data_IF_357452517742
#
_entry.id   IF_357452517742
#
_cell.length_a   1.000
_cell.length_b   1.000
_cell.length_c   1.000
_cell.angle_alpha   90.00
_cell.angle_beta   90.00
_cell.angle_gamma   90.00
#
_symmetry.space_group_name_H-M   'P 1'
#
loop_
_entity.id
_entity.type
_entity.pdbx_description
1 polymer ?
#
# COMPACT_ATOMS: atom_id res chain seq x y z
N UNK A 1 1.02 -10.14 1.10
CA UNK A 1 0.28 -9.37 2.13
C UNK A 1 1.70 -8.59 2.23
N UNK A 2 1.43 -7.00 1.39
CA UNK A 2 2.14 -6.34 1.70
C UNK A 2 2.08 -5.03 2.15
N UNK A 3 2.62 -4.18 3.17
CA UNK A 3 2.59 -3.06 4.28
C UNK A 3 3.46 -1.63 3.27
N UNK A 4 2.52 -0.74 3.00
CA UNK A 4 2.95 0.32 2.61
C UNK A 4 2.77 1.43 3.36
N UNK A 5 3.31 2.25 3.43
CA UNK A 5 2.88 3.46 3.87
C UNK A 5 2.27 4.67 3.37
N UNK A 6 1.55 5.51 3.81
CA UNK A 6 0.35 6.51 2.84
C UNK A 6 2.23 7.62 2.00
N UNK A 7 3.02 7.52 2.99
CA UNK A 7 4.55 8.33 2.40
C UNK A 7 4.98 8.11 0.66
N UNK A 8 5.44 6.19 1.00
CA UNK A 8 5.63 5.20 -0.35
C UNK A 8 4.41 5.53 -1.37
N UNK A 9 3.26 5.29 -0.96
CA UNK A 9 2.06 5.56 -1.92
C UNK A 9 2.06 6.82 -2.72
N UNK A 10 2.32 8.15 -1.77
CA UNK A 10 2.32 9.26 -2.12
C UNK A 10 3.61 9.73 -3.04
N UNK A 11 4.51 8.93 -2.89
CA UNK A 11 5.99 9.07 -3.97
C UNK A 11 5.96 8.26 -4.98
N UNK A 12 5.49 6.93 -5.13
CA UNK A 12 5.61 5.96 -5.71
C UNK A 12 4.25 5.90 -5.89
N UNK A 13 2.81 6.10 -6.51
CA UNK A 13 1.75 5.30 -6.94
C UNK A 13 1.53 4.89 -7.65
N UNK A 14 2.27 4.36 -8.84
CA UNK A 14 2.43 3.14 -9.64
C UNK A 14 2.54 2.06 -8.90
N UNK A 15 3.68 1.97 -8.07
CA UNK A 15 4.10 0.79 -7.51
C UNK A 15 2.58 -0.05 -6.70
N UNK A 16 2.07 0.76 -6.17
CA UNK A 16 0.48 0.12 -5.73
C UNK A 16 -0.12 -0.65 -6.99
N UNK A 17 -0.63 -0.26 -8.01
CA UNK A 17 -0.78 -1.16 -9.14
C UNK A 17 -0.36 -2.05 -9.75
N UNK A 18 0.87 -1.66 -9.40
CA UNK A 18 1.80 -3.28 -9.63
C UNK A 18 1.35 -3.95 -9.04
N UNK A 19 1.33 -4.11 -7.33
CA UNK A 19 0.95 -5.19 -6.26
C UNK A 19 -0.04 -5.32 -6.16
N UNK A 20 -1.34 -4.65 -6.36
CA UNK A 20 -2.69 -5.07 -6.44
C UNK A 20 -3.01 -6.03 -6.59
N UNK A 21 -2.73 -6.41 -8.07
CA UNK A 21 -2.85 -7.52 -9.08
C UNK A 21 -2.28 -9.09 -8.38
N UNK A 22 -1.58 -9.22 -7.44
CA UNK A 22 -0.57 -10.55 -6.97
C UNK A 22 -0.69 -10.36 -5.97
N UNK A 23 -0.96 -9.34 -4.83
CA UNK A 23 -1.45 -9.99 -3.36
C UNK A 23 -2.18 -8.75 -2.87
N UNK A 24 -2.71 -8.82 -1.56
CA UNK A 24 -3.54 -7.56 -0.54
C UNK A 24 -2.22 -6.73 -0.59
N UNK A 25 -2.86 -5.27 -0.46
CA UNK A 25 -1.53 -4.31 -0.20
C UNK A 25 -2.23 -3.87 1.57
N UNK A 26 -2.01 -3.93 2.08
CA UNK A 26 -2.17 -2.49 3.43
C UNK A 26 -1.31 -1.48 3.26
N UNK A 27 -2.38 -0.08 3.29
CA UNK A 27 -2.01 1.02 3.55
C UNK A 27 -1.96 1.49 4.85
N UNK A 28 -0.52 2.09 5.35
CA UNK A 28 -0.10 2.02 7.06
C UNK A 28 0.07 4.10 7.10
N UNK A 29 -0.22 4.47 7.95
CA UNK A 29 -0.19 5.71 8.18
C UNK A 29 0.11 5.81 9.47
N UNK A 30 1.84 6.21 9.72
CA UNK A 30 2.28 6.42 10.78
C UNK A 30 2.31 5.00 11.81
N UNK A 31 2.97 3.89 11.00
CA UNK A 31 2.23 2.70 11.29
C UNK A 31 1.95 1.67 11.96
N UNK A 32 0.76 2.46 11.84
CA UNK A 32 -0.85 1.80 11.88
C UNK A 32 -1.54 1.74 10.60
N UNK A 33 -2.39 0.45 10.40
CA UNK A 33 -2.84 -0.21 8.95
C UNK A 33 -4.43 1.07 9.23
N UNK A 34 -4.21 1.53 7.93
CA UNK A 34 -5.72 2.11 7.73
C UNK A 34 -6.18 1.93 6.50
N UNK A 35 -6.34 0.91 5.55
CA UNK A 35 -6.69 0.57 4.47
C UNK A 35 -6.48 -0.93 3.99
N UNK A 36 -7.22 -1.43 3.46
CA UNK A 36 -7.09 -2.77 2.83
C UNK A 36 -6.93 -2.69 1.33
N UNK A 37 -6.14 -2.96 0.26
CA UNK A 37 -6.52 -2.67 -1.19
C UNK A 37 -6.31 -4.16 -1.75
N UNK A 38 -7.23 -5.02 -2.22
CA UNK A 38 -7.42 -5.81 -2.80
C UNK A 38 -7.24 -5.76 -5.05
#
# INVERSE_FOLDING_TARGET
MKFVSSKELRNNPAELWKSINKEEVIITVNGKPKAIVI
#
